data_IF_801287693668
#
_entry.id   IF_801287693668
#
_cell.length_a   1.000
_cell.length_b   1.000
_cell.length_c   1.000
_cell.angle_alpha   90.00
_cell.angle_beta   90.00
_cell.angle_gamma   90.00
#
_symmetry.space_group_name_H-M   'P 1'
#
loop_
_entity.id
_entity.type
_entity.pdbx_description
1 polymer ?
#
# COMPACT_ATOMS: atom_id res chain seq x y z
N UNK A 1 9.00 3.55 39.69
CA UNK A 1 9.20 2.60 39.75
C UNK A 1 10.04 2.23 38.52
N UNK A 2 9.88 2.18 37.37
CA UNK A 2 10.77 1.09 36.37
C UNK A 2 12.27 1.47 36.06
N UNK A 3 11.68 3.18 36.40
CA UNK A 3 13.64 3.97 36.19
C UNK A 3 14.20 3.39 37.43
N UNK A 4 13.69 3.35 38.33
CA UNK A 4 14.30 2.71 39.63
C UNK A 4 15.04 1.20 39.86
N UNK A 5 14.42 0.24 39.07
CA UNK A 5 14.01 -0.77 38.50
C UNK A 5 15.80 -1.47 37.56
N UNK A 6 15.72 -0.37 36.83
CA UNK A 6 16.25 -0.27 35.52
C UNK A 6 18.46 -0.12 35.92
N UNK A 7 17.95 1.17 37.13
CA UNK A 7 19.04 1.77 37.75
C UNK A 7 19.83 0.18 38.90
N UNK A 8 19.31 -0.56 39.04
CA UNK A 8 19.65 -1.96 39.90
C UNK A 8 19.84 -3.02 38.84
N UNK A 9 19.34 -3.31 37.78
CA UNK A 9 19.06 -4.70 36.59
C UNK A 9 21.00 -4.87 36.78
N UNK A 10 21.79 -4.22 36.78
CA UNK A 10 23.44 -5.15 37.06
C UNK A 10 23.75 -6.25 38.29
N UNK A 11 22.98 -5.62 39.50
CA UNK A 11 22.76 -7.12 40.57
C UNK A 11 21.89 -8.22 40.22
N UNK A 12 21.16 -7.89 38.92
CA UNK A 12 20.47 -9.61 38.35
C UNK A 12 21.78 -10.11 38.20
N UNK A 13 23.06 -9.76 37.37
CA UNK A 13 23.63 -10.77 36.62
C UNK A 13 24.52 -11.47 37.71
N UNK A 14 24.05 -11.03 38.87
CA UNK A 14 25.00 -11.79 39.69
C UNK A 14 24.01 -12.76 40.30
N UNK A 15 22.75 -12.75 39.71
CA UNK A 15 21.75 -13.98 40.78
C UNK A 15 21.86 -14.93 39.32
N UNK A 16 22.08 -16.10 40.09
CA UNK A 16 21.46 -17.31 39.51
C UNK A 16 20.06 -17.52 39.23
N UNK A 17 19.51 -17.02 38.37
CA UNK A 17 17.80 -17.08 38.33
C UNK A 17 17.28 -18.64 38.04
N UNK A 18 18.14 -19.74 37.82
CA UNK A 18 17.76 -21.20 37.46
C UNK A 18 17.97 -21.79 38.54
N UNK A 19 18.32 -21.41 40.30
CA UNK A 19 18.31 -22.23 41.40
C UNK A 19 17.01 -21.94 41.61
N UNK A 20 16.52 -23.44 42.20
CA UNK A 20 14.94 -23.50 43.12
C UNK A 20 15.12 -22.29 44.10
N UNK A 21 15.76 -22.21 44.72
CA UNK A 21 15.96 -20.65 45.49
C UNK A 21 15.23 -19.30 45.26
N UNK A 22 15.46 -19.34 43.93
CA UNK A 22 15.54 -18.15 43.50
C UNK A 22 13.70 -18.23 42.19
N UNK A 23 12.93 -19.26 42.80
CA UNK A 23 11.79 -19.69 42.39
C UNK A 23 10.67 -18.17 42.22
N UNK A 24 10.71 -17.38 43.67
CA UNK A 24 9.64 -16.63 43.42
C UNK A 24 10.52 -15.28 42.90
N UNK A 25 11.78 -14.95 42.78
CA UNK A 25 12.03 -13.85 41.81
C UNK A 25 11.92 -14.29 40.51
N UNK A 26 12.34 -15.92 40.10
CA UNK A 26 12.37 -15.52 38.46
C UNK A 26 10.68 -15.23 38.36
N UNK A 27 9.43 -15.83 39.05
CA UNK A 27 8.17 -15.45 38.59
C UNK A 27 8.05 -14.16 38.73
N UNK A 28 8.75 -13.00 40.02
CA UNK A 28 8.42 -11.84 39.25
C UNK A 28 8.83 -11.28 38.14
N UNK A 29 9.72 -11.62 37.89
CA UNK A 29 10.88 -11.10 36.46
C UNK A 29 9.98 -11.50 35.33
N UNK A 30 9.40 -12.83 35.33
CA UNK A 30 8.32 -13.09 34.50
C UNK A 30 6.74 -11.79 34.26
N UNK A 31 6.22 -11.72 35.39
CA UNK A 31 5.15 -10.76 35.89
C UNK A 31 5.58 -9.66 34.85
N UNK A 32 7.12 -9.13 34.59
CA UNK A 32 7.22 -7.48 34.45
C UNK A 32 6.59 -7.80 32.70
N UNK A 33 6.76 -9.29 32.15
CA UNK A 33 6.59 -9.13 30.69
C UNK A 33 5.09 -9.16 30.40
N UNK A 34 4.03 -9.60 31.58
CA UNK A 34 2.13 -9.58 31.80
C UNK A 34 2.17 -7.77 32.06
N UNK A 35 2.71 -6.56 32.61
CA UNK A 35 2.71 -5.67 33.12
C UNK A 35 3.21 -4.30 31.98
N UNK A 36 2.36 -3.97 30.58
CA UNK A 36 2.28 -3.19 29.75
C UNK A 36 2.71 -1.47 29.92
N UNK A 37 3.01 -1.67 31.31
CA UNK A 37 3.98 -0.22 31.44
C UNK A 37 5.34 -0.22 31.07
N UNK A 38 5.81 -1.79 31.78
CA UNK A 38 7.07 -1.67 31.07
C UNK A 38 7.31 -1.26 29.48
N UNK A 39 6.55 -1.86 29.14
CA UNK A 39 6.40 -1.57 27.49
C UNK A 39 6.22 -0.08 27.03
N UNK A 40 5.62 0.61 27.55
CA UNK A 40 5.18 2.09 27.31
C UNK A 40 6.70 2.70 27.93
N UNK A 41 7.62 2.33 28.92
CA UNK A 41 8.35 3.31 29.01
C UNK A 41 9.47 2.82 28.31
N UNK A 42 10.45 3.64 28.01
CA UNK A 42 11.82 3.31 27.44
C UNK A 42 12.79 2.38 28.27
N UNK A 43 13.15 2.41 29.22
CA UNK A 43 13.74 2.08 30.22
C UNK A 43 13.23 0.47 30.95
N UNK A 44 11.84 0.44 30.98
CA UNK A 44 11.09 -0.68 30.89
C UNK A 44 11.56 -1.97 29.84
N UNK A 45 11.56 -0.97 28.24
CA UNK A 45 11.86 -2.25 27.50
C UNK A 45 13.22 -2.89 27.17
N UNK A 46 14.22 -1.84 27.88
CA UNK A 46 15.41 -1.89 28.31
C UNK A 46 15.63 -2.73 29.15
N UNK A 47 14.88 -2.96 30.21
CA UNK A 47 14.69 -3.79 31.50
C UNK A 47 14.75 -5.18 30.52
N UNK A 48 13.28 -4.81 30.12
CA UNK A 48 12.84 -6.27 29.09
C UNK A 48 13.60 -6.99 28.57
N UNK A 49 14.78 -6.46 27.94
CA UNK A 49 15.88 -6.67 26.97
C UNK A 49 16.65 -7.34 27.65
N UNK A 50 17.12 -6.89 28.77
CA UNK A 50 17.91 -7.41 29.48
C UNK A 50 18.06 -8.97 29.89
N UNK A 51 16.46 -9.14 30.59
CA UNK A 51 16.27 -10.40 31.08
C UNK A 51 16.95 -11.52 30.33
N UNK A 52 16.97 -11.44 28.64
CA UNK A 52 17.39 -12.35 27.96
C UNK A 52 18.95 -12.77 28.01
N UNK A 53 19.49 -12.19 28.79
CA UNK A 53 21.44 -12.18 28.94
C UNK A 53 21.86 -12.74 30.23
N UNK A 54 20.25 -12.99 31.37
CA UNK A 54 20.76 -13.29 32.70
C UNK A 54 21.06 -14.54 32.42
N UNK A 55 20.58 -15.62 31.54
CA UNK A 55 20.52 -17.23 31.62
C UNK A 55 20.20 -17.97 30.52
N UNK A 56 21.08 -18.52 29.52
CA UNK A 56 20.65 -18.74 28.35
C UNK A 56 19.49 -20.06 28.48
N UNK A 57 19.03 -20.80 29.53
CA UNK A 57 18.42 -21.56 29.77
C UNK A 57 16.75 -21.04 30.01
N UNK A 58 17.05 -19.35 30.46
CA UNK A 58 15.63 -19.11 30.85
C UNK A 58 15.28 -18.24 30.16
N UNK A 59 16.02 -17.83 28.56
CA UNK A 59 15.21 -17.12 27.56
C UNK A 59 13.97 -17.95 27.00
N UNK A 60 13.95 -19.26 26.61
CA UNK A 60 12.44 -19.58 26.20
C UNK A 60 11.39 -19.96 27.33
N UNK A 61 11.70 -19.70 28.72
CA UNK A 61 10.33 -19.42 29.52
C UNK A 61 10.12 -17.63 29.44
N UNK A 62 10.96 -16.71 28.83
CA UNK A 62 10.71 -15.21 28.78
C UNK A 62 9.76 -15.23 27.35
N UNK A 63 10.38 -16.30 27.11
CA UNK A 63 9.56 -16.04 25.05
C UNK A 63 8.18 -16.15 25.13
N UNK A 64 7.86 -17.67 26.33
CA UNK A 64 6.69 -17.96 26.89
C UNK A 64 5.62 -17.25 27.25
N UNK A 65 6.30 -16.55 28.04
CA UNK A 65 5.58 -15.71 29.04
C UNK A 65 5.16 -14.36 27.91
N UNK A 66 5.82 -13.88 26.76
CA UNK A 66 5.83 -12.81 25.93
C UNK A 66 4.66 -13.30 25.19
N UNK A 67 4.54 -14.48 24.27
CA UNK A 67 3.92 -15.53 23.79
C UNK A 67 2.16 -15.59 24.15
N UNK A 68 2.39 -15.48 25.81
CA UNK A 68 1.26 -15.39 26.26
C UNK A 68 0.17 -14.39 26.12
N UNK A 69 0.77 -13.29 25.74
CA UNK A 69 0.20 -11.65 26.33
C UNK A 69 -0.05 -11.57 25.02
N UNK A 70 0.77 -11.81 23.77
CA UNK A 70 0.80 -11.17 22.44
C UNK A 70 -0.92 -11.00 22.03
N UNK A 71 -1.52 -12.60 21.79
CA UNK A 71 -3.26 -12.21 21.44
C UNK A 71 -4.01 -11.29 22.24
N UNK A 72 -3.76 -10.78 23.33
CA UNK A 72 -4.36 -9.78 24.08
C UNK A 72 -4.11 -8.22 24.07
N UNK A 73 -3.01 -8.27 23.87
CA UNK A 73 -2.29 -6.83 23.76
C UNK A 73 -3.39 -5.71 23.19
N UNK A 74 -3.10 -5.01 23.38
CA UNK A 74 -3.44 -3.35 22.41
C UNK A 74 -2.58 -3.17 20.95
N UNK A 75 -3.14 -3.13 20.25
CA UNK A 75 -2.64 -2.65 18.99
C UNK A 75 -1.80 -2.06 19.15
N UNK A 76 -1.54 -0.91 19.90
CA UNK A 76 -0.54 -0.03 19.91
C UNK A 76 0.78 -0.47 20.89
N UNK A 77 0.37 -1.48 21.49
CA UNK A 77 1.76 -2.01 22.13
C UNK A 77 2.35 -3.31 21.73
N UNK A 78 1.58 -3.94 20.22
CA UNK A 78 2.16 -5.10 19.87
C UNK A 78 3.55 -4.71 18.74
N UNK A 79 4.15 -3.58 18.63
CA UNK A 79 5.83 -3.34 18.21
C UNK A 79 6.60 -3.15 19.15
N UNK A 80 6.06 -3.09 20.51
CA UNK A 80 7.10 -2.97 21.31
C UNK A 80 7.34 -4.16 21.96
N UNK A 81 6.73 -5.29 21.50
CA UNK A 81 6.92 -6.42 21.83
C UNK A 81 8.24 -7.10 20.83
N UNK A 82 8.28 -6.90 19.65
CA UNK A 82 8.93 -6.45 18.66
C UNK A 82 10.66 -5.99 18.92
N UNK A 83 10.22 -5.25 19.49
CA UNK A 83 11.36 -3.78 20.04
C UNK A 83 11.74 -4.66 20.99
N UNK A 84 11.60 -5.21 22.21
CA UNK A 84 11.98 -5.84 22.80
C UNK A 84 12.96 -7.21 22.57
N UNK A 85 12.44 -7.67 21.72
CA UNK A 85 13.55 -9.05 20.83
C UNK A 85 14.53 -8.76 20.36
N UNK A 86 14.14 -7.07 19.40
CA UNK A 86 15.43 -6.50 18.81
C UNK A 86 16.51 -6.18 19.65
N UNK A 87 16.13 -5.71 20.75
CA UNK A 87 17.24 -4.83 21.72
C UNK A 87 17.72 -5.68 22.39
N UNK A 88 17.30 -7.05 22.58
CA UNK A 88 18.02 -8.39 22.97
C UNK A 88 18.58 -8.81 22.15
N UNK A 89 18.40 -9.17 21.09
CA UNK A 89 18.97 -9.61 19.94
C UNK A 89 20.49 -8.89 19.69
N UNK A 90 20.36 -7.22 19.34
CA UNK A 90 21.24 -6.80 19.09
C UNK A 90 22.74 -6.74 20.26
N UNK A 91 22.49 -6.91 21.11
CA UNK A 91 23.16 -6.60 22.63
C UNK A 91 24.13 -8.33 22.99
N UNK A 92 23.51 -9.57 21.86
CA UNK A 92 23.65 -11.04 22.47
C UNK A 92 24.61 -11.57 21.83
N UNK A 93 26.06 -12.15 21.63
CA UNK A 93 26.55 -12.63 21.19
C UNK A 93 26.50 -14.60 21.15
N UNK A 94 27.49 -15.16 20.41
CA UNK A 94 27.52 -16.61 20.71
C UNK A 94 25.93 -17.68 20.63
N UNK A 95 26.02 -18.33 21.97
CA UNK A 95 24.78 -18.68 21.94
C UNK A 95 23.90 -18.32 22.56
N UNK A 96 24.02 -17.58 23.58
CA UNK A 96 22.82 -16.58 23.34
C UNK A 96 21.82 -16.08 22.46
N UNK A 97 22.70 -15.30 21.63
CA UNK A 97 21.66 -15.03 19.70
C UNK A 97 21.51 -16.06 19.93
N UNK A 98 22.04 -17.15 19.34
CA UNK A 98 21.53 -18.49 18.54
C UNK A 98 19.96 -18.84 19.07
N UNK A 99 19.64 -18.64 20.43
CA UNK A 99 18.70 -19.60 21.23
C UNK A 99 17.72 -17.67 21.01
N UNK A 100 18.01 -16.78 20.98
CA UNK A 100 17.03 -15.63 20.46
C UNK A 100 16.50 -15.78 18.83
N UNK A 101 17.36 -15.77 18.60
CA UNK A 101 16.91 -16.05 16.81
C UNK A 101 16.09 -17.61 16.19
N UNK A 102 16.17 -18.50 16.97
CA UNK A 102 15.91 -19.86 16.76
C UNK A 102 14.87 -20.02 17.25
N UNK A 103 14.70 -19.69 19.09
CA UNK A 103 13.62 -20.16 19.82
C UNK A 103 12.71 -18.90 20.11
N UNK A 104 12.90 -17.98 19.55
CA UNK A 104 12.51 -16.70 19.60
C UNK A 104 11.87 -16.13 18.58
N UNK A 105 12.87 -15.29 17.74
CA UNK A 105 12.19 -14.77 16.76
C UNK A 105 11.76 -15.37 15.38
N UNK A 106 12.82 -16.66 15.19
CA UNK A 106 11.83 -17.81 14.06
C UNK A 106 10.83 -18.27 14.66
N UNK A 107 10.57 -18.66 16.21
CA UNK A 107 9.27 -18.89 16.47
C UNK A 107 8.25 -18.38 15.94
N UNK A 108 8.48 -17.06 16.36
CA UNK A 108 6.94 -15.84 15.61
C UNK A 108 6.70 -16.19 14.44
N UNK A 109 8.50 -16.03 13.20
CA UNK A 109 7.91 -15.77 11.92
C UNK A 109 7.33 -16.47 11.46
N UNK A 110 7.64 -17.76 12.21
CA UNK A 110 7.09 -19.52 11.49
C UNK A 110 5.75 -19.20 11.84
N UNK A 111 5.29 -18.49 13.29
CA UNK A 111 3.47 -18.78 13.56
C UNK A 111 2.69 -17.80 12.77
N UNK A 112 3.33 -16.78 12.37
CA UNK A 112 3.03 -15.43 11.06
C UNK A 112 2.79 -16.63 10.08
N UNK A 113 3.70 -17.41 9.38
CA UNK A 113 3.18 -17.31 8.05
C UNK A 113 2.20 -18.71 8.37
N UNK A 114 2.25 -19.50 9.25
CA UNK A 114 1.29 -20.44 9.68
C UNK A 114 -0.56 -20.29 10.12
N UNK A 115 -0.35 -18.91 10.91
CA UNK A 115 -1.38 -18.12 11.75
C UNK A 115 -3.06 -18.21 10.66
N UNK A 116 -4.19 -18.49 10.93
CA UNK A 116 -5.52 -17.96 10.70
C UNK A 116 -5.47 -16.48 10.28
N UNK A 117 -6.14 -16.25 9.13
CA UNK A 117 -6.01 -15.50 8.89
C UNK A 117 -7.64 -14.49 9.06
N UNK A 118 -7.85 -15.42 9.56
CA UNK A 118 -9.83 -15.28 10.02
C UNK A 118 -10.08 -15.53 11.40
N UNK A 119 -10.92 -14.55 12.13
CA UNK A 119 -11.19 -15.04 13.35
C UNK A 119 -10.55 -13.37 14.42
N UNK A 120 -11.49 -13.76 15.84
CA UNK A 120 -10.70 -12.86 16.73
C UNK A 120 -10.66 -13.35 17.99
N UNK A 121 -9.00 -13.12 18.07
CA UNK A 121 -8.27 -12.48 17.38
C UNK A 121 -7.51 -12.67 16.36
N UNK A 122 -7.33 -11.56 15.22
CA UNK A 122 -6.59 -11.78 13.74
C UNK A 122 -5.33 -12.12 14.23
N UNK A 123 -4.88 -13.51 14.74
CA UNK A 123 -3.28 -13.69 15.03
C UNK A 123 -2.58 -13.42 14.03
N UNK A 124 -2.57 -13.64 12.69
CA UNK A 124 -1.94 -13.35 11.27
C UNK A 124 -1.42 -12.20 11.51
N UNK A 125 -2.67 -11.01 11.48
CA UNK A 125 -2.14 -8.99 11.20
C UNK A 125 -1.37 -9.08 12.77
N UNK A 126 -1.51 -9.34 13.87
CA UNK A 126 -1.20 -9.51 15.11
C UNK A 126 0.55 -9.95 15.18
N UNK A 127 0.51 -10.94 14.80
CA UNK A 127 2.06 -10.96 14.71
C UNK A 127 2.93 -10.78 13.90
N UNK A 128 2.48 -10.38 12.41
CA UNK A 128 3.02 -9.23 11.55
C UNK A 128 3.16 -8.19 12.44
N UNK A 129 2.31 -7.44 12.55
CA UNK A 129 2.73 -5.87 13.47
C UNK A 129 4.12 -6.60 14.61
N UNK A 130 4.12 -7.38 15.16
CA UNK A 130 5.07 -7.70 16.42
C UNK A 130 6.35 -7.59 15.33
N UNK A 131 6.20 -8.21 14.39
CA UNK A 131 7.66 -8.88 13.53
C UNK A 131 7.80 -7.58 12.82
N UNK A 132 7.37 -6.60 12.40
CA UNK A 132 6.99 -5.32 11.28
C UNK A 132 8.31 -4.34 12.28
N UNK A 133 8.38 -4.03 13.88
CA UNK A 133 9.46 -3.54 14.08
C UNK A 133 10.97 -4.12 13.98
N UNK A 134 11.02 -5.54 14.02
CA UNK A 134 12.06 -5.58 13.07
C UNK A 134 12.49 -6.04 11.81
N UNK A 135 11.77 -5.87 10.80
CA UNK A 135 11.47 -5.79 9.88
C UNK A 135 12.03 -4.23 9.27
N UNK A 136 11.77 -2.84 10.05
CA UNK A 136 11.56 -1.74 9.66
C UNK A 136 13.23 -1.61 10.12
N UNK A 137 13.80 -2.55 10.93
CA UNK A 137 15.56 -2.72 11.09
C UNK A 137 16.57 -2.85 10.04
N UNK A 138 15.85 -3.53 8.90
CA UNK A 138 16.56 -3.98 7.90
C UNK A 138 18.10 -3.53 7.66
N UNK A 139 17.97 -2.20 7.35
CA UNK A 139 19.43 -1.21 7.19
C UNK A 139 20.31 -1.23 8.30
N UNK A 140 19.77 -2.23 9.48
CA UNK A 140 21.08 -1.92 10.27
C UNK A 140 21.86 -2.94 10.26
N UNK A 141 22.82 -3.06 10.81
CA UNK A 141 24.06 -4.06 10.50
C UNK A 141 23.66 -5.43 10.90
N UNK A 142 23.79 -6.29 10.04
CA UNK A 142 23.58 -7.93 10.48
C UNK A 142 22.14 -8.15 10.43
N UNK A 143 20.85 -7.44 10.67
CA UNK A 143 19.60 -8.30 11.07
C UNK A 143 19.26 -8.85 8.73
N UNK A 144 19.46 -7.89 8.01
CA UNK A 144 19.43 -8.44 6.71
C UNK A 144 19.26 -9.85 6.61
N UNK A 145 20.93 -9.95 7.17
CA UNK A 145 21.34 -11.24 6.90
C UNK A 145 20.79 -11.94 7.72
N UNK A 146 20.29 -11.72 9.07
CA UNK A 146 19.64 -12.14 10.27
C UNK A 146 18.40 -12.81 9.68
N UNK A 147 17.59 -11.75 9.05
CA UNK A 147 15.65 -12.19 8.14
C UNK A 147 16.48 -13.06 7.20
N UNK A 148 17.33 -12.88 6.25
CA UNK A 148 17.59 -14.45 5.31
C UNK A 148 17.72 -15.68 5.75
N UNK A 149 18.26 -15.87 6.78
CA UNK A 149 18.81 -17.17 7.62
C UNK A 149 17.65 -17.30 8.43
N UNK A 150 16.61 -16.97 9.16
CA UNK A 150 15.44 -17.04 9.48
C UNK A 150 14.20 -17.44 8.70
N UNK A 151 14.12 -16.83 7.62
CA UNK A 151 12.89 -16.87 6.63
C UNK A 151 13.37 -18.37 6.08
N UNK A 152 14.69 -17.91 5.04
CA UNK A 152 14.93 -18.92 4.32
C UNK A 152 14.46 -20.71 4.57
N UNK A 153 14.48 -21.27 5.59
CA UNK A 153 13.96 -22.70 6.12
C UNK A 153 12.63 -23.03 5.72
N UNK A 154 11.60 -21.97 5.65
CA UNK A 154 10.14 -22.22 5.38
C UNK A 154 9.60 -21.28 4.54
N UNK A 155 10.33 -20.04 4.45
CA UNK A 155 9.29 -19.13 3.38
C UNK A 155 8.87 -19.51 2.21
N UNK A 156 10.09 -19.65 1.44
CA UNK A 156 9.94 -20.45 -0.27
C UNK A 156 8.83 -21.37 -0.35
N UNK A 157 8.71 -22.28 0.41
CA UNK A 157 8.42 -23.36 0.38
C UNK A 157 7.06 -23.11 0.89
N UNK A 158 6.62 -22.21 1.89
CA UNK A 158 5.10 -21.33 2.19
C UNK A 158 4.75 -21.09 1.41
N UNK A 159 5.32 -20.08 0.40
CA UNK A 159 4.48 -19.15 -0.94
C UNK A 159 4.33 -20.20 -1.58
N UNK A 160 4.58 -21.29 -1.74
CA UNK A 160 3.64 -22.67 -2.52
C UNK A 160 3.07 -23.46 -1.68
N UNK A 161 2.65 -23.01 -0.63
CA UNK A 161 2.22 -23.87 0.30
C UNK A 161 0.20 -24.04 -0.45
N UNK A 162 -0.42 -25.30 -0.34
CA UNK A 162 -1.68 -25.82 -0.96
C UNK A 162 -2.53 -24.84 -0.40
N UNK A 163 -2.96 -24.36 1.08
CA UNK A 163 -3.92 -23.57 1.91
C UNK A 163 -3.68 -22.14 1.35
N UNK A 164 -4.64 -21.19 0.81
CA UNK A 164 -4.28 -20.24 0.46
C UNK A 164 -3.82 -18.99 1.33
N UNK A 165 -4.41 -19.35 2.72
CA UNK A 165 -4.21 -18.47 3.97
C UNK A 165 -2.33 -18.14 4.14
N UNK A 166 -1.80 -19.49 3.86
CA UNK A 166 -0.81 -19.58 4.24
C UNK A 166 0.24 -19.15 3.26
N UNK A 167 -0.35 -19.18 2.15
CA UNK A 167 0.77 -18.22 0.64
C UNK A 167 0.45 -16.95 0.96
N UNK A 168 -0.74 -16.42 1.36
CA UNK A 168 -1.65 -15.15 1.41
C UNK A 168 -0.24 -14.28 3.04
N UNK A 169 0.11 -14.82 4.31
CA UNK A 169 0.85 -14.66 5.25
C UNK A 169 2.29 -14.26 4.19
N UNK A 170 2.17 -15.53 3.88
CA UNK A 170 4.18 -15.57 3.41
C UNK A 170 4.64 -14.45 2.61
N UNK A 171 3.19 -14.10 1.62
CA UNK A 171 3.37 -12.85 0.73
C UNK A 171 3.06 -11.78 0.97
N UNK A 172 2.45 -11.60 2.56
CA UNK A 172 2.64 -10.47 3.46
C UNK A 172 4.52 -10.44 3.68
N UNK A 173 5.10 -11.37 4.54
CA UNK A 173 5.98 -11.26 5.01
C UNK A 173 7.17 -11.10 3.97
N UNK A 174 7.01 -11.60 2.74
CA UNK A 174 8.17 -11.46 1.58
C UNK A 174 8.00 -10.04 1.18
N UNK A 175 6.67 -9.27 1.34
CA UNK A 175 6.70 -7.66 0.87
C UNK A 175 6.92 -7.09 1.57
N UNK A 176 7.12 -6.87 3.20
CA UNK A 176 7.63 -6.68 4.38
C UNK A 176 9.22 -6.66 4.50
N UNK A 177 9.69 -7.45 3.49
CA UNK A 177 11.30 -7.81 4.12
C UNK A 177 12.13 -7.87 2.95
N UNK A 178 11.46 -7.87 1.94
CA UNK A 178 12.04 -7.86 0.42
C UNK A 178 12.85 -5.91 0.18
N UNK A 179 14.14 -6.52 -0.74
CA UNK A 179 14.68 -7.47 -0.95
C UNK A 179 15.55 -8.65 0.11
N UNK A 180 15.26 -9.57 0.84
CA UNK A 180 16.55 -10.62 0.78
C UNK A 180 17.61 -10.26 0.36
N UNK A 181 18.80 -10.41 1.13
CA UNK A 181 20.44 -10.69 0.91
C UNK A 181 20.85 -11.75 1.48
N UNK A 182 21.96 -12.25 0.63
CA UNK A 182 23.10 -13.12 1.31
C UNK A 182 24.60 -12.79 0.99
N UNK A 183 25.33 -12.60 2.34
CA UNK A 183 26.52 -12.35 1.94
C UNK A 183 27.49 -13.00 0.91
N UNK A 184 26.36 -14.00 0.64
CA UNK A 184 27.14 -15.18 -0.29
C UNK A 184 27.48 -14.55 -1.95
N UNK A 185 27.88 -13.46 -1.81
CA UNK A 185 28.11 -13.32 -3.32
C UNK A 185 27.91 -14.11 -4.79
N UNK A 186 28.06 -15.45 -4.90
CA UNK A 186 27.53 -16.21 -5.56
C UNK A 186 25.98 -16.84 -5.71
N UNK A 187 25.54 -16.64 -4.60
CA UNK A 187 24.50 -17.12 -4.04
C UNK A 187 23.06 -15.64 -4.23
N UNK A 188 23.87 -14.25 -4.69
CA UNK A 188 23.22 -13.35 -4.46
C UNK A 188 22.25 -13.08 -5.55
N UNK A 189 22.20 -13.30 -6.75
CA UNK A 189 22.00 -13.00 -8.18
C UNK A 189 21.01 -13.75 -8.20
N UNK A 190 21.01 -15.68 -7.82
CA UNK A 190 19.94 -16.25 -7.73
C UNK A 190 18.71 -15.99 -6.85
N UNK A 191 19.02 -15.92 -5.37
CA UNK A 191 18.55 -15.77 -4.14
C UNK A 191 17.89 -14.26 -4.97
N UNK A 192 17.93 -13.49 -5.55
CA UNK A 192 16.96 -12.01 -5.68
C UNK A 192 16.14 -12.71 -7.56
N UNK A 193 16.70 -13.51 -8.35
CA UNK A 193 15.61 -14.23 -9.04
C UNK A 193 14.81 -15.19 -8.26
N UNK A 194 14.82 -15.55 -7.76
CA UNK A 194 13.78 -16.67 -6.98
C UNK A 194 12.96 -15.69 -6.22
N UNK A 195 13.41 -14.81 -5.79
CA UNK A 195 12.55 -13.60 -5.24
C UNK A 195 11.40 -13.08 -6.31
N UNK A 196 11.97 -12.78 -7.29
CA UNK A 196 11.38 -12.10 -8.92
C UNK A 196 10.35 -13.05 -9.06
N UNK A 197 10.70 -14.09 -9.29
CA UNK A 197 9.83 -15.70 -10.06
C UNK A 197 8.95 -15.70 -8.49
N UNK A 198 9.17 -15.26 -7.56
CA UNK A 198 7.68 -15.63 -6.34
C UNK A 198 7.00 -14.41 -6.63
N UNK A 199 7.38 -13.01 -6.97
CA UNK A 199 6.37 -12.14 -7.03
C UNK A 199 5.57 -12.25 -7.94
N UNK A 200 5.89 -12.34 -9.18
CA UNK A 200 5.17 -13.31 -10.67
C UNK A 200 4.12 -14.40 -10.22
N UNK A 201 4.95 -15.25 -9.21
CA UNK A 201 3.83 -16.47 -8.99
C UNK A 201 2.76 -16.52 -8.30
N UNK A 202 3.01 -15.12 -7.03
CA UNK A 202 2.18 -14.47 -6.05
C UNK A 202 1.08 -13.67 -6.86
N UNK A 203 1.54 -12.97 -7.80
CA UNK A 203 0.55 -12.15 -8.46
C UNK A 203 -1.01 -12.98 -9.50
N UNK A 204 -0.41 -13.89 -9.82
CA UNK A 204 -1.10 -14.91 -10.58
C UNK A 204 -1.73 -16.22 -9.87
N UNK A 205 -1.67 -15.61 -8.57
CA UNK A 205 -2.47 -17.07 -7.84
C UNK A 205 -3.82 -17.58 -7.62
N UNK A 206 -4.48 -18.35 -7.53
CA UNK A 206 -5.48 -18.67 -8.24
C UNK A 206 -6.63 -18.11 -7.01
N UNK A 207 -5.76 -17.81 -6.00
CA UNK A 207 -7.04 -17.48 -4.93
C UNK A 207 -6.59 -15.63 -4.82
N UNK A 208 -7.70 -14.86 -5.23
CA UNK A 208 -7.73 -13.49 -5.02
C UNK A 208 -7.53 -12.28 -4.23
N UNK A 209 -7.37 -12.77 -2.83
CA UNK A 209 -7.24 -12.68 -1.85
C UNK A 209 -5.81 -12.55 -1.65
N UNK A 210 -4.81 -13.80 -2.20
CA UNK A 210 -3.68 -13.32 -2.12
C UNK A 210 -2.93 -12.86 -3.24
N UNK A 211 -3.60 -12.95 -4.43
CA UNK A 211 -3.36 -11.88 -6.02
C UNK A 211 -3.59 -10.49 -5.13
N UNK A 212 -4.15 -9.89 -4.62
CA UNK A 212 -4.89 -8.85 -3.91
C UNK A 212 -3.41 -8.04 -2.82
N UNK A 213 -3.02 -8.99 -1.85
CA UNK A 213 -1.96 -8.53 -1.13
C UNK A 213 -0.96 -8.41 -2.24
N UNK A 214 -0.44 -9.16 -3.00
CA UNK A 214 0.69 -9.28 -4.09
C UNK A 214 0.72 -7.77 -5.04
N UNK A 215 -0.57 -7.52 -5.24
CA UNK A 215 -0.53 -6.56 -5.77
C UNK A 215 0.05 -5.52 -5.12
N UNK A 216 -0.62 -5.27 -4.14
CA UNK A 216 -0.21 -4.17 -2.88
C UNK A 216 1.33 -3.94 -2.43
N UNK A 217 1.67 -5.20 -2.54
CA UNK A 217 3.30 -5.37 -1.58
C UNK A 217 4.30 -5.36 -3.50
N UNK A 218 3.62 -5.54 -3.91
CA UNK A 218 4.71 -5.02 -5.15
C UNK A 218 5.23 -4.01 -5.83
N UNK A 219 3.58 -3.29 -5.93
CA UNK A 219 3.73 -1.88 -5.90
C UNK A 219 4.30 -0.70 -5.16
N UNK A 220 4.14 -1.32 -3.43
CA UNK A 220 5.29 -0.80 -2.82
C UNK A 220 6.58 -1.20 -2.96
N UNK A 221 6.90 -2.13 -3.29
CA UNK A 221 8.23 -2.84 -3.76
C UNK A 221 8.76 -1.65 -5.56
N UNK A 222 7.75 -1.81 -6.53
CA UNK A 222 8.36 -0.88 -7.25
C UNK A 222 8.53 1.04 -6.65
N UNK A 223 7.68 1.05 -5.86
CA UNK A 223 7.93 2.28 -5.15
C UNK A 223 9.15 2.25 -4.46
N UNK A 224 9.65 1.44 -3.82
CA UNK A 224 11.03 1.95 -3.03
C UNK A 224 11.99 1.09 -3.58
N UNK A 225 11.89 0.21 -4.26
CA UNK A 225 13.26 -0.92 -4.65
C UNK A 225 13.68 -0.33 -6.41
N UNK A 226 13.24 0.22 -6.93
CA UNK A 226 12.93 0.31 -7.98
C UNK A 226 13.98 -0.21 -9.34
N UNK A 227 15.49 0.81 -8.45
CA UNK A 227 16.55 0.39 -8.95
C UNK A 227 17.35 -0.94 -9.10
N UNK A 228 16.72 -2.08 -8.16
CA UNK A 228 17.20 -3.42 -7.61
C UNK A 228 16.85 -4.22 -8.57
N UNK A 229 15.76 -3.60 -9.61
CA UNK A 229 14.92 -4.50 -10.16
C UNK A 229 15.47 -4.76 -11.45
N UNK A 230 15.78 -5.90 -12.08
CA UNK A 230 16.14 -6.20 -13.39
C UNK A 230 14.71 -5.90 -14.64
N UNK A 231 15.63 -5.34 -15.29
CA UNK A 231 14.00 -5.38 -16.49
C UNK A 231 13.80 -6.33 -17.15
N UNK A 232 14.09 -7.33 -17.30
CA UNK A 232 12.86 -8.23 -17.36
C UNK A 232 12.48 -9.01 -16.82
N UNK A 233 12.56 -8.60 -15.14
CA UNK A 233 11.18 -8.79 -13.97
C UNK A 233 10.63 -8.07 -14.17
N UNK A 234 11.27 -6.18 -14.09
CA UNK A 234 10.06 -5.36 -13.99
C UNK A 234 9.11 -5.24 -15.34
N UNK A 235 9.86 -5.63 -16.61
CA UNK A 235 8.82 -5.91 -17.69
C UNK A 235 7.46 -7.22 -17.63
N UNK A 236 8.11 -8.08 -16.87
CA UNK A 236 7.38 -9.24 -16.56
C UNK A 236 6.15 -8.98 -15.19
N UNK A 237 6.46 -8.26 -14.48
CA UNK A 237 5.52 -7.95 -13.57
C UNK A 237 4.75 -6.72 -14.40
N UNK A 238 5.16 -5.74 -14.98
CA UNK A 238 4.16 -4.71 -15.56
C UNK A 238 3.04 -5.41 -16.75
N UNK A 239 3.45 -6.55 -17.20
CA UNK A 239 2.83 -7.04 -17.61
C UNK A 239 1.91 -7.85 -17.09
N UNK A 240 2.17 -8.28 -16.14
CA UNK A 240 0.86 -8.98 -15.63
C UNK A 240 0.12 -7.87 -15.13
N UNK A 241 0.75 -7.36 -14.19
CA UNK A 241 -0.45 -5.88 -13.57
C UNK A 241 -0.96 -4.85 -14.49
N UNK A 242 -0.87 -4.75 -16.27
CA UNK A 242 -1.56 -4.49 -17.22
C UNK A 242 -2.39 -5.48 -18.09
N UNK A 243 -2.22 -6.06 -18.54
CA UNK A 243 -2.96 -7.21 -19.19
C UNK A 243 -3.94 -8.53 -18.08
N UNK A 244 -3.28 -8.82 -16.96
CA UNK A 244 -4.36 -10.02 -16.61
C UNK A 244 -5.24 -8.76 -15.33
N UNK A 245 -3.93 -8.17 -14.59
CA UNK A 245 -4.81 -7.79 -13.25
C UNK A 245 -5.52 -6.53 -12.97
N UNK A 246 -5.27 -5.49 -13.63
CA UNK A 246 -6.16 -4.39 -14.40
C UNK A 246 -7.43 -4.66 -14.86
N UNK A 247 -7.69 -6.11 -15.57
CA UNK A 247 -9.22 -6.69 -15.92
C UNK A 247 -9.50 -8.43 -15.07
N UNK A 248 -8.93 -8.11 -14.04
CA UNK A 248 -9.27 -9.28 -12.87
C UNK A 248 -10.43 -9.50 -12.52
N UNK A 249 -10.83 -10.80 -13.25
CA UNK A 249 -12.60 -10.95 -13.13
C UNK A 249 -13.14 -11.59 -11.72
N UNK A 250 -12.27 -11.60 -11.12
CA UNK A 250 -12.87 -12.56 -9.58
C UNK A 250 -12.85 -11.47 -8.52
N UNK A 251 -12.35 -9.94 -8.75
CA UNK A 251 -11.99 -9.01 -7.74
C UNK A 251 -12.27 -7.97 -8.47
N UNK A 252 -12.97 -6.68 -8.09
CA UNK A 252 -12.66 -5.42 -8.14
C UNK A 252 -12.18 -4.69 -7.37
N UNK A 253 -11.43 -5.06 -6.43
CA UNK A 253 -10.48 -4.83 -5.36
C UNK A 253 -9.19 -4.94 -5.83
N UNK A 254 -8.96 -6.19 -6.77
CA UNK A 254 -7.40 -5.81 -7.22
C UNK A 254 -7.41 -4.99 -8.73
N UNK A 255 -8.65 -5.04 -9.79
CA UNK A 255 -8.89 -3.89 -10.33
C UNK A 255 -8.34 -2.14 -9.99
N UNK A 256 -9.13 -1.91 -8.60
CA UNK A 256 -8.98 -1.17 -7.82
C UNK A 256 -7.59 -0.97 -7.81
N UNK A 257 -6.88 -1.90 -6.85
CA UNK A 257 -5.44 -1.59 -6.38
C UNK A 257 -4.49 -1.51 -7.48
N UNK A 258 -4.76 -2.25 -8.59
CA UNK A 258 -3.61 -1.89 -9.98
C UNK A 258 -3.67 -0.54 -10.40
N UNK A 259 -5.17 0.08 -10.64
CA UNK A 259 -4.91 1.62 -10.61
C UNK A 259 -4.61 2.79 -9.51
N UNK A 260 -4.53 1.97 -8.15
CA UNK A 260 -4.27 2.82 -7.52
C UNK A 260 -2.79 2.87 -6.87
N UNK A 261 -2.09 1.92 -7.78
CA UNK A 261 -0.90 1.24 -7.53
C UNK A 261 0.30 2.09 -8.69
N UNK A 262 -0.70 2.29 -10.12
CA UNK A 262 0.00 2.82 -10.95
C UNK A 262 -0.08 4.59 -10.19
N UNK A 263 -1.26 5.09 -10.03
CA UNK A 263 -1.27 6.39 -9.46
C UNK A 263 -0.27 7.13 -8.21
N UNK A 264 0.48 6.10 -7.54
CA UNK A 264 1.17 6.17 -6.43
C UNK A 264 2.73 6.03 -7.53
N UNK A 265 3.31 5.36 -8.09
CA UNK A 265 4.21 5.49 -9.39
C UNK A 265 4.06 6.94 -9.93
N UNK A 266 3.25 7.25 -10.36
CA UNK A 266 3.09 8.42 -10.86
C UNK A 266 4.15 9.79 -10.54
N UNK A 267 4.40 9.62 -9.17
CA UNK A 267 5.64 10.46 -8.16
C UNK A 267 6.90 9.90 -8.31
N UNK A 268 7.27 9.12 -8.42
CA UNK A 268 8.66 8.78 -8.96
C UNK A 268 8.93 8.87 -9.88
N UNK A 269 10.42 10.01 -10.38
CA UNK A 269 10.53 10.61 -11.77
C UNK A 269 11.10 9.29 -12.38
N UNK A 270 11.89 8.13 -11.59
CA UNK A 270 12.00 7.23 -12.25
C UNK A 270 11.38 6.05 -12.81
N UNK A 271 10.41 6.22 -12.25
CA UNK A 271 9.00 4.88 -12.65
C UNK A 271 8.66 5.67 -14.18
N UNK A 272 8.01 7.05 -14.00
CA UNK A 272 7.19 7.29 -15.04
C UNK A 272 7.82 7.38 -16.42
N UNK A 273 9.14 7.22 -16.63
CA UNK A 273 9.20 6.74 -18.62
C UNK A 273 8.65 5.58 -18.70
N UNK A 274 8.99 4.64 -17.68
CA UNK A 274 8.63 3.41 -18.48
C UNK A 274 7.09 3.24 -18.17
N UNK A 275 6.44 4.04 -17.66
CA UNK A 275 4.90 4.00 -17.11
C UNK A 275 4.49 4.75 -18.25
N UNK A 276 5.02 6.00 -19.31
CA UNK A 276 4.60 6.60 -20.47
C UNK A 276 3.69 5.48 -21.10
N UNK A 277 4.41 4.52 -21.67
CA UNK A 277 4.22 4.21 -22.77
C UNK A 277 2.66 2.67 -22.50
N UNK A 278 2.72 2.34 -21.67
CA UNK A 278 1.81 1.93 -20.19
C UNK A 278 0.35 1.76 -20.46
N UNK A 279 0.54 3.04 -19.93
CA UNK A 279 -0.75 3.92 -19.32
C UNK A 279 -2.03 3.70 -20.20
N UNK A 280 -1.53 4.40 -21.35
CA UNK A 280 -2.55 3.91 -22.31
C UNK A 280 -3.54 2.90 -22.39
N UNK A 281 -2.47 1.51 -22.29
CA UNK A 281 -3.50 0.33 -21.82
C UNK A 281 -4.25 0.11 -21.40
N UNK A 282 -4.60 0.86 -20.37
CA UNK A 282 -5.86 1.13 -19.14
C UNK A 282 -7.01 2.05 -19.31
N UNK A 283 -6.77 2.24 -21.09
CA UNK A 283 -8.37 3.16 -21.38
C UNK A 283 -9.88 2.62 -21.38
N UNK A 284 -9.66 1.32 -21.31
CA UNK A 284 -10.85 0.71 -20.86
C UNK A 284 -11.09 0.73 -19.73
N UNK A 285 -10.30 0.96 -18.67
CA UNK A 285 -10.66 0.93 -17.32
C UNK A 285 -11.68 1.96 -16.65
N UNK A 286 -11.76 3.07 -17.35
CA UNK A 286 -13.22 3.78 -17.28
C UNK A 286 -14.58 3.41 -17.27
N UNK A 287 -14.31 2.29 -18.13
CA UNK A 287 -15.84 1.60 -18.39
C UNK A 287 -16.23 0.36 -17.23
N UNK A 288 -15.18 -0.03 -16.27
CA UNK A 288 -15.59 -0.79 -15.62
C UNK A 288 -16.73 -0.83 -14.85
N UNK A 289 -17.70 -2.10 -14.30
CA UNK A 289 -18.95 -2.04 -14.05
C UNK A 289 -18.73 -1.46 -12.18
N UNK A 290 -17.57 -1.49 -11.95
CA UNK A 290 -17.49 -1.09 -10.02
C UNK A 290 -17.22 0.22 -9.86
N UNK A 291 -18.33 1.02 -9.34
CA UNK A 291 -18.03 2.47 -9.26
C UNK A 291 -16.71 2.83 -8.47
N UNK A 292 -15.95 2.11 -7.33
CA UNK A 292 -14.86 2.14 -7.21
C UNK A 292 -13.61 1.75 -7.51
N UNK A 293 -13.75 1.14 -8.95
CA UNK A 293 -12.31 1.34 -9.80
C UNK A 293 -12.68 2.43 -10.55
N UNK A 294 -13.62 3.04 -11.69
CA UNK A 294 -13.96 3.94 -11.92
C UNK A 294 -13.43 5.36 -11.27
N UNK A 295 -13.73 5.33 -9.95
CA UNK A 295 -13.27 6.33 -9.39
C UNK A 295 -11.69 6.57 -8.85
N UNK A 296 -10.86 5.19 -8.84
CA UNK A 296 -9.26 4.97 -9.01
C UNK A 296 -8.87 5.63 -10.23
N UNK A 297 -9.49 5.06 -11.10
CA UNK A 297 -8.96 5.78 -12.82
C UNK A 297 -9.14 7.34 -12.80
N UNK A 298 -10.50 7.92 -12.20
CA UNK A 298 -10.45 9.43 -12.23
C UNK A 298 -9.61 9.89 -11.07
N UNK A 299 -8.77 9.08 -10.29
CA UNK A 299 -7.92 10.22 -9.22
C UNK A 299 -6.61 9.63 -10.33
N UNK A 300 -6.34 8.81 -10.62
CA UNK A 300 -5.13 8.73 -11.36
C UNK A 300 -4.80 9.65 -12.98
N UNK A 301 -6.35 10.28 -13.54
CA UNK A 301 -6.33 11.19 -14.44
C UNK A 301 -5.84 12.42 -13.93
N UNK A 302 -6.67 12.74 -12.71
CA UNK A 302 -6.45 13.96 -12.18
C UNK A 302 -4.93 14.03 -11.10
N UNK A 303 -4.01 12.74 -10.94
CA UNK A 303 -2.61 12.66 -11.03
C UNK A 303 -2.31 13.35 -12.29
N UNK A 304 -2.63 12.45 -13.16
CA UNK A 304 -1.44 12.93 -14.27
C UNK A 304 -2.22 14.49 -14.98
N UNK A 305 -2.73 14.54 -14.66
CA UNK A 305 -3.29 16.47 -15.27
C UNK A 305 -2.48 17.23 -14.85
N UNK A 306 -1.63 16.60 -13.92
CA UNK A 306 -0.40 18.05 -13.15
C UNK A 306 1.31 17.48 -13.83
N UNK A 307 1.13 16.58 -14.09
CA UNK A 307 2.34 16.11 -14.97
C UNK A 307 2.13 17.11 -16.56
N UNK A 308 3.16 18.20 -16.50
CA UNK A 308 3.40 19.09 -17.89
C UNK A 308 3.57 18.02 -19.37
N UNK A 309 4.47 16.80 -18.62
CA UNK A 309 5.25 16.61 -20.01
C UNK A 309 4.18 15.10 -20.87
N UNK A 310 2.83 15.28 -20.01
CA UNK A 310 1.98 13.79 -20.48
C UNK A 310 0.74 14.14 -20.02
N UNK A 311 -0.39 14.07 -20.80
CA UNK A 311 -1.60 14.36 -21.13
C UNK A 311 -2.19 13.45 -20.70
N UNK A 312 -3.45 13.43 -19.69
CA UNK A 312 -4.18 12.50 -19.32
C UNK A 312 -5.13 12.03 -20.65
N UNK A 313 -5.39 12.62 -21.40
CA UNK A 313 -6.25 12.24 -22.66
C UNK A 313 -5.22 11.14 -23.40
N UNK A 314 -4.18 10.95 -23.39
CA UNK A 314 -2.90 10.02 -23.91
C UNK A 314 -3.49 8.70 -23.50
N UNK A 315 -4.02 8.38 -21.99
CA UNK A 315 -4.30 7.37 -20.65
C UNK A 315 -5.79 7.11 -21.13
N UNK A 316 -6.90 8.18 -21.21
CA UNK A 316 -8.21 7.82 -21.96
C UNK A 316 -8.42 9.18 -22.96
N UNK A 317 -8.59 8.65 -23.75
CA UNK A 317 -9.52 9.54 -25.07
C UNK A 317 -10.62 10.55 -24.10
N UNK A 318 -10.32 11.69 -24.27
CA UNK A 318 -11.78 12.65 -24.44
C UNK A 318 -12.71 12.17 -24.54
N UNK A 319 -13.02 11.35 -25.27
CA UNK A 319 -14.43 10.54 -25.99
C UNK A 319 -15.16 9.84 -25.12
N UNK A 320 -14.07 9.04 -24.49
CA UNK A 320 -14.87 8.07 -23.02
C UNK A 320 -15.05 8.22 -22.16
N UNK A 321 -14.11 9.86 -21.36
CA UNK A 321 -14.73 10.22 -20.54
C UNK A 321 -16.25 11.10 -20.44
N UNK A 322 -15.99 11.70 -22.04
CA UNK A 322 -17.46 12.76 -21.89
C UNK A 322 -18.54 11.27 -22.13
N UNK A 323 -18.31 9.98 -22.88
CA UNK A 323 -19.60 9.31 -22.78
C UNK A 323 -19.80 9.06 -21.52
N UNK A 324 -18.61 8.43 -20.98
CA UNK A 324 -18.98 8.49 -19.07
C UNK A 324 -19.62 9.87 -18.68
N UNK A 325 -19.19 10.88 -18.55
CA UNK A 325 -20.17 12.31 -18.06
C UNK A 325 -21.76 11.81 -18.74
N UNK A 326 -22.30 11.34 -19.82
CA UNK A 326 -23.35 11.57 -20.13
C UNK A 326 -24.03 10.27 -19.45
N UNK A 327 -23.44 9.47 -19.25
CA UNK A 327 -24.36 7.95 -18.60
C UNK A 327 -24.15 8.27 -17.34
N UNK A 328 -23.42 8.36 -16.56
CA UNK A 328 -23.07 7.80 -15.64
C UNK A 328 -24.29 8.67 -13.88
N UNK A 329 -24.35 7.79 -13.33
CA UNK A 329 -25.32 8.35 -12.69
C UNK A 329 -24.77 8.86 -10.80
N UNK A 330 -22.84 8.28 -10.95
CA UNK A 330 -22.32 8.48 -9.63
C UNK A 330 -22.40 9.59 -9.71
N UNK A 331 -22.35 10.36 -8.15
CA UNK A 331 -21.84 11.76 -8.24
C UNK A 331 -20.70 11.76 -8.00
N UNK A 332 -19.77 10.72 -7.06
CA UNK A 332 -18.31 10.93 -7.15
C UNK A 332 -17.84 10.79 -8.17
N UNK A 333 -18.13 9.81 -9.62
CA UNK A 333 -17.64 9.68 -10.93
C UNK A 333 -17.53 11.29 -11.62
N UNK A 334 -19.15 11.78 -11.56
CA UNK A 334 -19.21 13.14 -12.31
C UNK A 334 -18.35 14.01 -11.91
N UNK A 335 -18.24 14.27 -10.32
CA UNK A 335 -17.09 15.30 -9.70
C UNK A 335 -15.89 15.75 -10.13
N UNK A 336 -15.19 14.29 -10.45
CA UNK A 336 -13.90 14.19 -10.70
C UNK A 336 -13.76 14.34 -12.21
N UNK A 337 -14.71 14.19 -12.88
CA UNK A 337 -14.76 14.09 -14.95
C UNK A 337 -14.94 15.66 -14.96
N UNK A 338 -16.23 16.77 -13.76
CA UNK A 338 -15.97 18.02 -14.01
C UNK A 338 -14.53 18.58 -13.20
N UNK A 339 -13.85 17.99 -12.62
CA UNK A 339 -12.76 18.63 -11.87
C UNK A 339 -11.73 18.58 -13.07
N UNK A 340 -11.64 17.35 -13.66
CA UNK A 340 -10.45 16.71 -15.01
C UNK A 340 -10.79 18.09 -15.74
N UNK A 341 -11.94 18.42 -16.41
CA UNK A 341 -12.24 18.97 -17.75
C UNK A 341 -13.01 20.22 -17.52
N UNK A 342 -13.26 20.91 -16.51
CA UNK A 342 -13.99 22.06 -16.49
C UNK A 342 -12.86 23.25 -16.97
N UNK A 343 -11.88 23.48 -16.95
CA UNK A 343 -10.80 24.17 -16.80
C UNK A 343 -10.49 24.34 -18.58
N UNK A 344 -10.39 22.90 -19.45
CA UNK A 344 -10.50 22.58 -20.27
C UNK A 344 -11.04 23.38 -21.55
N UNK A 345 -12.51 23.01 -20.93
CA UNK A 345 -13.65 23.30 -22.11
C UNK A 345 -14.74 24.44 -21.99
N UNK A 346 -13.88 24.90 -20.17
CA UNK A 346 -14.32 26.53 -19.64
C UNK A 346 -13.75 27.51 -19.12
N UNK A 347 -12.23 27.68 -19.78
CA UNK A 347 -11.38 28.36 -18.73
C UNK A 347 -11.83 29.70 -18.72
N UNK A 348 -12.51 30.13 -17.45
CA UNK A 348 -13.01 31.40 -16.98
C UNK A 348 -11.90 32.39 -16.76
N UNK A 349 -10.76 32.30 -17.01
CA UNK A 349 -9.25 33.04 -16.75
C UNK A 349 -9.56 33.54 -18.66
N UNK A 350 -10.06 33.09 -19.36
CA UNK A 350 -10.03 33.55 -20.60
C UNK A 350 -11.42 34.34 -20.90
N UNK A 351 -11.18 35.02 -22.45
CA UNK A 351 -12.06 35.67 -23.10
C UNK A 351 -13.32 35.46 -23.62
N UNK A 352 -14.32 35.70 -23.69
CA UNK A 352 -15.55 35.22 -24.15
C UNK A 352 -15.69 34.11 -25.61
N UNK A 353 -15.34 34.67 -26.10
CA UNK A 353 -14.91 34.55 -27.48
C UNK A 353 -14.05 32.81 -27.40
N UNK A 354 -13.13 32.75 -26.78
CA UNK A 354 -12.37 32.15 -26.57
C UNK A 354 -12.99 30.45 -26.10
N UNK A 355 -13.93 31.32 -24.78
CA UNK A 355 -14.35 30.50 -23.81
C UNK A 355 -15.70 29.85 -25.07
N UNK A 356 -16.49 30.60 -25.71
CA UNK A 356 -17.26 30.00 -26.83
C UNK A 356 -17.15 28.90 -27.68
N UNK A 357 -15.97 29.07 -27.92
CA UNK A 357 -15.22 28.16 -29.06
C UNK A 357 -14.83 26.52 -28.56
N UNK A 358 -14.18 26.59 -26.87
CA UNK A 358 -14.02 25.54 -26.06
C UNK A 358 -15.44 24.99 -26.05
N UNK A 359 -16.63 25.69 -25.47
CA UNK A 359 -17.98 25.03 -25.59
C UNK A 359 -18.40 24.84 -26.79
N UNK A 360 -18.29 24.91 -28.05
CA UNK A 360 -18.57 24.51 -29.74
C UNK A 360 -17.60 23.25 -30.01
N UNK A 361 -16.41 23.43 -29.47
CA UNK A 361 -15.60 21.94 -29.26
C UNK A 361 -16.37 20.98 -28.61
N UNK A 362 -16.78 21.20 -27.37
CA UNK A 362 -17.43 20.40 -26.57
C UNK A 362 -18.59 19.89 -27.16
N UNK A 363 -19.39 20.67 -27.67
CA UNK A 363 -21.11 20.06 -28.60
C UNK A 363 -20.54 19.54 -29.59
N UNK A 364 -19.29 19.77 -30.55
CA UNK A 364 -19.05 18.36 -31.72
C UNK A 364 -18.87 17.80 -30.76
N UNK A 365 -17.76 17.44 -30.12
CA UNK A 365 -17.53 16.21 -29.47
C UNK A 365 -18.44 15.34 -28.79
N UNK A 366 -19.25 15.77 -28.32
CA UNK A 366 -20.86 15.37 -27.36
C UNK A 366 -21.50 16.32 -27.02
N UNK A 367 -22.97 16.11 -27.93
CA UNK A 367 -23.77 16.97 -27.36
C UNK A 367 -24.45 16.88 -25.94
N UNK A 368 -24.73 15.79 -25.64
CA UNK A 368 -25.19 15.27 -24.26
C UNK A 368 -24.35 15.58 -23.13
N UNK A 369 -23.41 15.13 -23.09
CA UNK A 369 -22.05 15.49 -22.44
C UNK A 369 -21.60 17.05 -21.98
N UNK A 370 -21.93 17.81 -23.15
CA UNK A 370 -22.26 19.63 -22.85
C UNK A 370 -23.27 19.82 -21.71
N UNK A 371 -24.30 18.96 -22.62
CA UNK A 371 -25.65 20.01 -21.52
C UNK A 371 -25.35 18.89 -20.04
N UNK A 372 -24.70 17.95 -20.12
CA UNK A 372 -24.30 17.31 -18.38
C UNK A 372 -23.29 18.71 -17.73
N UNK A 373 -22.23 18.54 -18.33
CA UNK A 373 -21.31 19.69 -18.48
C UNK A 373 -21.67 21.04 -17.88
N UNK A 374 -22.57 21.83 -18.66
CA UNK A 374 -23.01 23.31 -18.60
C UNK A 374 -23.97 23.22 -17.68
N UNK A 375 -24.89 22.34 -17.22
CA UNK A 375 -25.49 22.15 -15.82
C UNK A 375 -24.87 21.38 -14.78
N UNK A 376 -23.89 21.41 -14.61
CA UNK A 376 -22.82 21.12 -13.39
C UNK A 376 -22.27 22.71 -13.22
N UNK A 377 -22.21 23.97 -13.89
CA UNK A 377 -21.30 25.06 -13.64
C UNK A 377 -21.82 25.76 -12.25
N UNK A 378 -22.85 25.60 -11.44
CA UNK A 378 -23.05 25.81 -10.16
C UNK A 378 -22.43 25.37 -9.57
N UNK A 379 -21.79 24.32 -9.49
CA UNK A 379 -21.04 23.66 -8.33
C UNK A 379 -19.54 24.28 -8.59
N UNK A 380 -19.00 25.01 -9.83
CA UNK A 380 -17.46 25.05 -10.35
C UNK A 380 -17.59 26.26 -10.33
N UNK A 381 -18.30 27.42 -10.34
CA UNK A 381 -18.69 28.60 -10.70
C UNK A 381 -19.04 29.59 -9.22
N UNK A 382 -18.58 30.31 -8.79
CA UNK A 382 -18.77 31.76 -8.15
C UNK A 382 -19.96 32.46 -8.15
N UNK A 383 -21.03 32.55 -7.79
CA UNK A 383 -22.01 34.04 -8.10
C UNK A 383 -21.37 35.01 -9.25
N UNK A 384 -20.59 35.89 -9.29
CA UNK A 384 -20.06 36.32 -9.96
C UNK A 384 -19.36 36.22 -10.99
N UNK A 385 -18.69 34.73 -11.07
CA UNK A 385 -18.07 34.12 -12.66
C UNK A 385 -19.22 33.85 -13.39
N UNK A 386 -20.63 33.18 -12.83
CA UNK A 386 -21.80 32.92 -13.49
C UNK A 386 -22.59 34.09 -13.86
N UNK A 387 -22.40 35.68 -13.05
CA UNK A 387 -23.20 36.39 -13.58
C UNK A 387 -22.26 37.39 -15.00
N UNK A 388 -20.99 37.37 -14.52
CA UNK A 388 -20.13 38.06 -15.69
C UNK A 388 -19.96 36.72 -17.04
N UNK A 389 -20.09 35.32 -16.79
CA UNK A 389 -19.35 34.24 -17.88
C UNK A 389 -21.07 34.27 -19.09
N UNK A 390 -21.87 34.48 -18.40
CA UNK A 390 -23.14 33.69 -19.43
C UNK A 390 -24.21 34.67 -19.19
N UNK A 391 -24.18 35.48 -20.27
CA UNK A 391 -25.08 36.77 -20.82
C UNK A 391 -24.67 36.91 -22.24
N UNK A 392 -24.68 36.16 -23.31
CA UNK A 392 -24.30 36.36 -24.38
C UNK A 392 -25.13 35.32 -25.23
N UNK A 393 -26.15 35.97 -26.13
CA UNK A 393 -26.74 35.04 -27.33
C UNK A 393 -25.65 35.31 -28.07
N UNK A 394 -25.14 34.41 -28.62
CA UNK A 394 -24.01 34.63 -29.68
C UNK A 394 -24.21 32.87 -30.35
N UNK A 395 -25.46 33.46 -31.54
CA UNK A 395 -25.52 32.40 -32.35
C UNK A 395 -24.20 31.72 -33.31
N UNK A 396 -24.20 30.28 -32.86
CA UNK A 396 -22.49 29.58 -33.49
C UNK A 396 -23.04 28.67 -34.61
N UNK A 397 -22.92 29.01 -35.50
CA UNK A 397 -22.78 28.33 -37.04
C UNK A 397 -22.00 26.55 -36.52
N UNK A 398 -22.23 25.61 -36.25
CA UNK A 398 -21.67 24.33 -36.58
C UNK A 398 -21.44 24.16 -37.61
N UNK A 399 -19.95 23.42 -38.38
CA UNK A 399 -20.03 22.99 -39.29
C UNK A 399 -20.30 22.01 -40.26
N UNK A 400 -21.88 21.48 -39.82
CA UNK A 400 -22.62 20.70 -40.58
C UNK A 400 -24.16 21.68 -40.85
N UNK A 401 -24.22 22.99 -40.64
CA UNK A 401 -25.40 24.24 -41.12
C UNK A 401 -26.32 24.13 -39.92
N UNK A 402 -25.96 23.54 -38.77
CA UNK A 402 -27.09 23.72 -37.81
C UNK A 402 -26.45 24.71 -36.60
N UNK A 403 -27.65 25.87 -36.45
CA UNK A 403 -27.72 26.86 -35.15
C UNK A 403 -27.21 26.69 -34.08
N UNK A 404 -26.59 26.55 -33.26
CA UNK A 404 -26.84 26.53 -31.74
C UNK A 404 -26.58 27.68 -31.07
N UNK A 405 -27.57 27.69 -30.13
CA UNK A 405 -27.71 28.78 -28.94
C UNK A 405 -27.18 28.62 -27.86
N UNK A 406 -26.17 28.90 -26.90
CA UNK A 406 -25.82 28.62 -25.86
C UNK A 406 -26.44 29.55 -24.92
N UNK A 407 -27.72 29.71 -24.53
CA UNK A 407 -28.14 30.71 -23.30
C UNK A 407 -27.90 30.08 -22.38
N UNK A 408 -27.74 30.59 -20.83
CA UNK A 408 -27.46 29.92 -19.98
C UNK A 408 -28.37 30.68 -19.07
N UNK A 409 -29.27 30.41 -18.88
CA UNK A 409 -30.47 31.28 -18.09
C UNK A 409 -30.55 31.17 -16.96
N UNK A 410 -30.40 32.51 -15.85
CA UNK A 410 -30.37 32.02 -14.34
C UNK A 410 -31.48 31.98 -13.71
N UNK A 411 -31.80 30.33 -13.24
CA UNK A 411 -32.87 29.74 -12.70
C UNK A 411 -33.10 28.28 -13.67
N UNK A 412 -32.79 28.41 -14.68
CA UNK A 412 -32.87 27.13 -15.21
C UNK A 412 -32.19 27.20 -16.77
N UNK A 413 -31.16 25.89 -16.49
CA UNK A 413 -29.74 25.80 -17.66
C UNK A 413 -30.91 24.82 -18.84
N UNK A 414 -31.13 25.21 -20.51
CA UNK A 414 -31.62 25.03 -21.09
C UNK A 414 -30.66 25.28 -22.39
N UNK A 415 -29.98 24.42 -22.86
CA UNK A 415 -29.11 24.07 -24.13
C UNK A 415 -29.94 24.23 -24.91
N UNK A 416 -30.23 25.37 -25.92
CA UNK A 416 -31.15 25.30 -27.14
C UNK A 416 -30.46 25.15 -28.26
N UNK A 417 -30.29 23.27 -28.65
CA UNK A 417 -29.14 23.03 -29.80
C UNK A 417 -30.46 22.89 -31.07
#
# INVERSE_FOLDING_TARGET
MIKRLWKLHDYLDIVDVTKETNLKLRGKLLQCFTNYDFYKAPQGVMFLSFLFHLNDNFIPTLHSAIKQEIPFAPKALLEKFGEVYFSAWQKSTGTTRKIIEDKCIQNLMHQAAVAPRTGDPNMSTILLKVLRYIHNKKEQTGVDLMLHELYSPFLWRYLRAPHSEVRANCASILMDVFPLTTDEKESSDDLMQEQYEFLLCLLKDPNHGVRLIAVKGVFNILYLCWELLPLTALNGILVVLIKDLSCDSSSDNIRQAVIQGFTSLIDNPQTFPVLQPILPQLKFSIHDSSEKVRIAVMELLLKIKHVRTFKYWTVIPIKHILAHLNITESMPVKRRIMKLMFRSFFPIDQDEDHQVDRLVTLIEMNTDACRHFIKSFPQYMTVAETGNGLISYTPVTLKRGTYCAVAVIQNGLEVLV
#
